data_IF_903089768232
#
_entry.id   IF_903089768232
#
_cell.length_a   1.000
_cell.length_b   1.000
_cell.length_c   1.000
_cell.angle_alpha   90.00
_cell.angle_beta   90.00
_cell.angle_gamma   90.00
#
_symmetry.space_group_name_H-M   'P 1'
#
loop_
_entity.id
_entity.type
_entity.pdbx_description
1 polymer ?
#
# COMPACT_ATOMS: atom_id res chain seq x y z
N UNK A 1 36.59 18.67 12.19
CA UNK A 1 37.48 18.02 10.74
C UNK A 1 37.01 16.96 10.37
N UNK A 2 36.88 17.59 8.99
CA UNK A 2 36.38 16.16 8.25
C UNK A 2 37.24 14.92 7.71
N UNK A 3 36.88 13.75 6.64
CA UNK A 3 37.35 12.94 6.50
C UNK A 3 38.76 13.48 5.34
N UNK A 4 38.63 14.50 4.37
CA UNK A 4 39.90 15.27 4.52
C UNK A 4 40.86 15.88 5.22
N UNK A 5 40.56 16.21 6.48
CA UNK A 5 41.24 16.18 7.11
C UNK A 5 41.01 17.89 7.45
N UNK A 6 39.64 18.51 6.64
CA UNK A 6 39.25 19.80 6.89
C UNK A 6 39.15 20.01 8.14
N UNK A 7 39.58 21.47 8.81
CA UNK A 7 38.67 22.30 10.13
C UNK A 7 37.87 23.16 9.51
N UNK A 8 36.54 22.79 9.61
CA UNK A 8 35.43 24.30 9.55
C UNK A 8 35.09 24.50 11.48
N UNK A 9 34.56 25.99 10.90
CA UNK A 9 34.45 26.47 12.18
C UNK A 9 33.09 27.63 12.06
N UNK A 10 32.19 27.83 13.33
CA UNK A 10 30.72 28.86 13.07
C UNK A 10 30.11 28.25 12.06
N UNK A 11 29.07 29.12 10.87
CA UNK A 11 28.30 28.51 9.94
C UNK A 11 28.87 27.69 8.40
N UNK A 12 30.00 27.26 8.75
CA UNK A 12 30.97 26.57 7.38
C UNK A 12 30.50 25.13 8.21
N UNK A 13 30.30 25.08 9.63
CA UNK A 13 30.29 23.45 10.34
C UNK A 13 28.95 22.86 9.59
N UNK A 14 27.68 23.79 9.39
CA UNK A 14 26.76 23.25 8.69
C UNK A 14 26.51 23.01 7.46
N UNK A 15 26.93 23.69 6.70
CA UNK A 15 27.48 23.58 5.50
C UNK A 15 28.33 22.49 4.84
N UNK A 16 29.39 22.12 5.98
CA UNK A 16 30.00 21.19 5.44
C UNK A 16 29.27 19.76 5.78
N UNK A 17 28.48 19.61 7.01
CA UNK A 17 27.28 18.29 6.99
C UNK A 17 26.50 18.30 6.10
N UNK A 18 25.90 19.40 5.78
CA UNK A 18 24.73 19.44 4.26
C UNK A 18 25.35 18.55 3.48
N UNK A 19 26.74 19.29 2.84
CA UNK A 19 27.41 18.64 1.88
C UNK A 19 27.62 17.02 2.06
N UNK A 20 28.29 16.95 3.08
CA UNK A 20 28.88 15.25 3.40
C UNK A 20 27.35 14.29 3.30
N UNK A 21 26.21 14.83 3.74
CA UNK A 21 25.11 13.83 3.88
C UNK A 21 24.00 13.79 2.25
N UNK A 22 24.49 15.12 1.69
CA UNK A 22 23.68 15.30 0.34
C UNK A 22 24.31 14.16 -0.61
N UNK A 23 26.41 14.48 -0.27
CA UNK A 23 27.03 13.30 -1.40
C UNK A 23 26.62 12.10 -0.75
N UNK A 24 26.37 11.58 0.57
CA UNK A 24 26.21 10.35 0.97
C UNK A 24 24.41 9.55 0.61
N UNK A 25 23.64 10.83 1.24
CA UNK A 25 22.02 10.18 0.80
C UNK A 25 21.45 10.43 -0.55
N UNK A 26 22.24 11.74 -0.93
CA UNK A 26 21.55 12.18 -2.01
C UNK A 26 21.88 12.08 -3.69
N UNK A 27 22.78 10.82 -3.51
CA UNK A 27 23.30 10.01 -4.69
C UNK A 27 22.33 8.80 -4.72
N UNK A 28 21.30 9.05 -6.02
CA UNK A 28 20.83 8.01 -6.88
C UNK A 28 21.13 6.40 -6.94
N UNK A 29 21.52 5.92 -6.12
CA UNK A 29 21.66 4.19 -5.95
C UNK A 29 21.24 3.25 -7.13
N UNK A 30 22.03 2.66 -7.71
CA UNK A 30 20.72 1.88 -8.46
C UNK A 30 20.21 1.07 -8.03
N UNK A 31 19.20 1.20 -8.28
CA UNK A 31 17.73 0.59 -8.16
C UNK A 31 17.48 -0.86 -9.02
N UNK A 32 17.52 -2.18 -8.29
CA UNK A 32 16.87 -2.72 -9.36
C UNK A 32 15.68 -3.52 -9.38
N UNK A 33 14.70 -2.74 -10.60
CA UNK A 33 13.42 -3.53 -10.43
C UNK A 33 13.42 -4.74 -10.05
N UNK A 34 12.47 -4.73 -8.59
CA UNK A 34 11.55 -5.74 -8.20
C UNK A 34 11.68 -6.60 -9.31
N UNK A 35 11.56 -7.48 -9.41
CA UNK A 35 10.95 -9.03 -10.31
C UNK A 35 9.82 -9.41 -9.55
N UNK A 36 8.77 -8.47 -10.04
CA UNK A 36 7.74 -9.04 -9.65
C UNK A 36 6.43 -10.84 -10.06
N UNK A 37 7.62 -10.74 -10.80
CA UNK A 37 7.15 -12.43 -11.85
C UNK A 37 6.88 -13.62 -10.64
N UNK A 38 5.85 -13.97 -10.33
CA UNK A 38 6.15 -14.94 -9.12
C UNK A 38 6.29 -14.53 -7.91
N UNK A 39 6.43 -13.20 -7.98
CA UNK A 39 6.42 -12.99 -6.22
C UNK A 39 5.04 -13.49 -5.20
N UNK A 40 4.30 -13.71 -6.00
CA UNK A 40 3.08 -14.21 -5.10
C UNK A 40 2.52 -15.52 -6.20
N UNK A 41 2.59 -16.80 -5.51
CA UNK A 41 2.46 -18.08 -5.87
C UNK A 41 0.86 -18.40 -5.90
N UNK A 42 0.23 -17.67 -4.62
CA UNK A 42 -0.92 -17.57 -4.81
C UNK A 42 -1.50 -16.39 -4.69
N UNK A 43 -2.72 -16.46 -5.94
CA UNK A 43 -3.27 -14.93 -6.14
C UNK A 43 -4.25 -15.38 -6.69
N UNK A 44 -5.45 -14.22 -6.87
CA UNK A 44 -6.88 -15.28 -7.57
C UNK A 44 -6.65 -14.80 -8.98
N UNK A 45 -7.32 -15.68 -9.70
CA UNK A 45 -7.78 -16.08 -11.42
C UNK A 45 -8.52 -14.32 -11.78
N UNK A 46 -7.66 -13.73 -12.99
CA UNK A 46 -7.84 -12.33 -13.23
C UNK A 46 -9.44 -12.10 -13.26
N UNK A 47 -10.29 -13.21 -13.56
CA UNK A 47 -11.50 -13.05 -13.50
C UNK A 47 -12.10 -12.35 -12.31
N UNK A 48 -11.77 -13.42 -11.01
CA UNK A 48 -12.19 -13.26 -10.02
C UNK A 48 -11.49 -11.77 -9.50
N UNK A 49 -10.57 -11.61 -9.56
CA UNK A 49 -9.46 -10.38 -9.38
C UNK A 49 -10.46 -8.84 -9.78
N UNK A 50 -10.97 -9.03 -10.79
CA UNK A 50 -11.53 -8.20 -11.80
C UNK A 50 -13.05 -8.02 -10.62
N UNK A 51 -13.46 -8.96 -10.85
CA UNK A 51 -14.78 -8.99 -9.70
C UNK A 51 -15.09 -8.21 -8.16
N UNK A 52 -13.66 -8.57 -7.80
CA UNK A 52 -13.80 -7.46 -6.40
C UNK A 52 -13.39 -6.28 -6.80
N UNK A 53 -13.22 -5.92 -7.20
CA UNK A 53 -12.35 -4.35 -7.65
C UNK A 53 -13.80 -3.51 -8.50
N UNK A 54 -14.45 -4.21 -9.57
CA UNK A 54 -15.62 -3.69 -9.88
C UNK A 54 -17.09 -2.57 -8.99
N UNK A 55 -17.32 -1.79 -9.33
CA UNK A 55 -18.37 -1.30 -8.40
C UNK A 55 -19.63 -2.47 -8.19
N UNK A 56 -20.20 -2.08 -7.11
CA UNK A 56 -21.19 -3.37 -6.68
C UNK A 56 -22.84 -2.97 -7.29
N UNK A 57 -23.82 -3.80 -8.17
CA UNK A 57 -24.40 -2.90 -8.54
C UNK A 57 -25.89 -3.54 -7.43
N UNK A 58 -26.79 -2.02 -7.80
CA UNK A 58 -28.02 -2.56 -7.43
C UNK A 58 -28.71 -3.84 -6.91
N UNK A 59 -28.86 -4.54 -8.31
CA UNK A 59 -28.85 -6.01 -7.93
C UNK A 59 -28.82 -7.02 -7.40
N UNK A 60 -27.29 -6.70 -7.41
CA UNK A 60 -26.56 -7.88 -6.85
C UNK A 60 -26.88 -7.68 -5.39
N UNK A 61 -27.17 -6.27 -4.87
CA UNK A 61 -27.04 -6.25 -3.69
C UNK A 61 -29.06 -6.16 -2.94
N UNK A 62 -29.49 -6.18 -3.90
CA UNK A 62 -30.74 -7.25 -4.26
C UNK A 62 -30.91 -8.67 -3.94
N UNK A 63 -30.25 -8.94 -4.84
CA UNK A 63 -30.11 -10.64 -4.78
C UNK A 63 -29.57 -11.15 -3.70
N UNK A 64 -28.26 -10.12 -2.73
CA UNK A 64 -28.31 -10.53 -1.88
C UNK A 64 -28.74 -10.52 -0.69
N UNK A 65 -29.71 -9.68 -0.57
CA UNK A 65 -30.48 -9.21 0.65
C UNK A 65 -31.91 -10.76 0.63
N UNK A 66 -32.28 -10.73 -0.54
CA UNK A 66 -33.21 -11.73 -0.72
C UNK A 66 -32.96 -13.62 -0.54
N UNK A 67 -31.31 -13.51 -1.16
CA UNK A 67 -30.62 -14.33 -1.04
C UNK A 67 -30.50 -14.93 0.69
N UNK A 68 -30.32 -14.51 1.48
CA UNK A 68 -30.56 -14.47 2.83
C UNK A 68 -31.11 -15.32 3.29
N UNK A 69 -30.91 -16.58 4.29
CA UNK A 69 -31.72 -17.50 4.86
C UNK A 69 -32.51 -17.04 5.66
N UNK A 70 -32.90 -18.23 6.99
CA UNK A 70 -33.71 -17.76 7.82
C UNK A 70 -32.53 -17.69 9.02
N UNK A 71 -31.40 -17.68 9.36
CA UNK A 71 -30.62 -17.47 10.01
C UNK A 71 -30.47 -16.06 9.74
N UNK A 72 -31.21 -14.89 8.96
CA UNK A 72 -31.25 -13.68 9.81
C UNK A 72 -31.95 -13.20 10.40
N UNK A 73 -31.32 -11.45 10.99
CA UNK A 73 -32.24 -11.22 11.86
C UNK A 73 -33.85 -10.65 12.04
N UNK A 74 -34.30 -11.49 12.85
CA UNK A 74 -35.92 -11.27 12.80
C UNK A 74 -36.21 -9.82 12.50
N UNK A 75 -37.12 -9.25 11.56
CA UNK A 75 -37.81 -8.26 11.76
C UNK A 75 -38.27 -7.13 12.87
N UNK A 76 -38.73 -5.92 12.95
CA UNK A 76 -38.81 -5.44 14.33
C UNK A 76 -40.35 -6.01 15.01
N UNK A 77 -40.80 -7.01 14.65
CA UNK A 77 -42.20 -7.80 14.87
C UNK A 77 -41.58 -9.37 15.30
N UNK A 78 -40.18 -9.37 15.21
CA UNK A 78 -39.82 -10.45 16.23
C UNK A 78 -39.91 -11.57 15.11
N UNK A 79 -40.65 -11.75 14.08
CA UNK A 79 -40.28 -12.76 12.99
C UNK A 79 -39.55 -12.57 11.99
N UNK A 80 -38.99 -13.91 11.71
CA UNK A 80 -37.92 -14.24 10.38
C UNK A 80 -39.07 -15.27 9.46
N UNK A 81 -39.13 -14.14 7.91
CA UNK A 81 -40.00 -14.68 7.02
C UNK A 81 -39.61 -16.48 6.52
#
# INVERSE_FOLDING_TARGET
MNSKGVIYENEKVAEALVAHYEMFLGQHGTVIPLCVSNLFQNHLDDVAAIELIREVSDQEIKDAIFSMGNDKSPGPDGYTA
#
